data_IF_076850108315
#
_entry.id   IF_076850108315
#
_cell.length_a   1.000
_cell.length_b   1.000
_cell.length_c   1.000
_cell.angle_alpha   90.00
_cell.angle_beta   90.00
_cell.angle_gamma   90.00
#
_symmetry.space_group_name_H-M   'P 1'
#
loop_
_entity.id
_entity.type
_entity.pdbx_description
1 polymer ?
#
# COMPACT_ATOMS: atom_id res chain seq x y z
N UNK A 1 20.73 6.81 21.64
CA UNK A 1 19.99 5.78 21.22
C UNK A 1 18.70 5.39 20.53
N UNK A 2 17.87 6.47 20.58
CA UNK A 2 16.71 6.83 19.95
C UNK A 2 16.18 6.75 18.44
N UNK A 3 17.12 7.73 17.83
CA UNK A 3 16.81 7.63 16.28
C UNK A 3 17.24 6.41 15.82
N UNK A 4 18.09 5.75 16.17
CA UNK A 4 18.11 4.11 15.27
C UNK A 4 17.16 3.32 15.75
N UNK A 5 16.30 3.02 16.71
CA UNK A 5 15.17 2.44 16.93
C UNK A 5 13.85 3.21 16.48
N UNK A 6 14.12 4.48 16.50
CA UNK A 6 12.78 5.01 15.77
C UNK A 6 12.51 5.13 14.07
N UNK A 7 14.01 4.71 13.02
CA UNK A 7 13.44 4.84 12.09
C UNK A 7 14.06 3.15 11.55
N UNK A 8 13.92 2.32 12.53
CA UNK A 8 13.96 0.64 12.59
C UNK A 8 12.18 0.64 13.07
N UNK A 9 11.67 0.60 13.70
CA UNK A 9 10.42 1.48 13.84
C UNK A 9 9.46 1.59 12.83
N UNK A 10 9.80 2.70 12.15
CA UNK A 10 9.40 3.11 10.88
C UNK A 10 9.63 2.22 10.03
N UNK A 11 10.36 1.46 9.34
CA UNK A 11 11.04 0.61 8.67
C UNK A 11 9.91 -0.26 8.56
N UNK A 12 9.66 -1.30 9.94
CA UNK A 12 9.15 -2.31 10.47
C UNK A 12 7.73 -1.98 9.74
N UNK A 13 7.13 -1.13 9.89
CA UNK A 13 5.65 -0.11 10.23
C UNK A 13 5.45 -0.30 8.67
N UNK A 14 6.57 0.25 7.77
CA UNK A 14 6.30 0.27 6.01
C UNK A 14 6.04 -1.19 5.47
N UNK A 15 7.18 -1.86 6.01
CA UNK A 15 7.17 -3.40 5.62
C UNK A 15 5.80 -4.10 5.46
N UNK A 16 5.30 -4.07 7.25
CA UNK A 16 3.70 -4.04 7.49
C UNK A 16 2.80 -3.76 6.43
N UNK A 17 2.91 -2.48 6.13
CA UNK A 17 2.17 -1.39 5.69
C UNK A 17 1.74 -2.37 4.07
N UNK A 18 3.19 -2.52 3.65
CA UNK A 18 3.52 -2.96 2.36
C UNK A 18 2.59 -4.20 2.06
N UNK A 19 3.15 -4.78 2.86
CA UNK A 19 2.26 -6.65 2.87
C UNK A 19 1.04 -6.66 2.77
N UNK A 20 0.11 -6.02 3.80
CA UNK A 20 -1.14 -5.48 4.11
C UNK A 20 -1.97 -5.18 2.88
N UNK A 21 -1.37 -3.84 1.96
CA UNK A 21 -1.97 -3.64 0.69
C UNK A 21 -1.72 -4.28 0.00
N UNK A 22 -0.90 -5.23 -0.31
CA UNK A 22 -0.25 -6.09 -1.45
C UNK A 22 -1.21 -7.19 -0.94
N UNK A 23 -1.52 -8.25 0.18
CA UNK A 23 -2.54 -8.94 0.39
C UNK A 23 -4.17 -8.18 -0.08
N UNK A 24 -4.12 -7.34 0.59
CA UNK A 24 -5.57 -6.53 -0.11
C UNK A 24 -5.71 -6.59 -1.15
N UNK A 25 -4.78 -6.06 -2.21
CA UNK A 25 -4.92 -6.16 -3.69
C UNK A 25 -5.09 -7.58 -4.69
N UNK A 26 -4.23 -8.69 -3.58
CA UNK A 26 -4.29 -9.83 -4.21
C UNK A 26 -5.48 -9.95 -3.86
N UNK A 27 -6.34 -9.80 -3.09
CA UNK A 27 -7.79 -10.10 -2.55
C UNK A 27 -8.67 -9.91 -3.83
N UNK A 28 -8.95 -8.80 -4.36
CA UNK A 28 -9.41 -7.72 -5.34
C UNK A 28 -8.77 -8.54 -6.69
N UNK A 29 -7.45 -8.23 -6.98
CA UNK A 29 -6.80 -8.93 -8.59
C UNK A 29 -6.87 -10.10 -8.96
N UNK A 30 -7.10 -10.97 -7.29
CA UNK A 30 -7.44 -12.41 -7.74
C UNK A 30 -5.90 -13.15 -7.81
N UNK A 31 -5.11 -12.76 -8.68
CA UNK A 31 -3.41 -13.31 -8.50
C UNK A 31 -2.47 -12.27 -8.15
N UNK A 32 -1.32 -12.82 -7.47
CA UNK A 32 -0.27 -11.84 -6.97
C UNK A 32 0.90 -11.50 -8.48
N UNK A 33 0.55 -12.18 -9.66
CA UNK A 33 0.70 -10.95 -10.83
C UNK A 33 -0.05 -9.50 -10.85
N UNK A 34 -0.95 -9.78 -10.77
CA UNK A 34 -2.42 -8.22 -10.87
C UNK A 34 -1.80 -7.59 -9.62
N UNK A 35 -1.66 -8.28 -8.54
CA UNK A 35 -1.33 -7.33 -7.36
C UNK A 35 -0.38 -6.64 -7.81
N UNK A 36 0.74 -6.92 -8.02
CA UNK A 36 1.84 -6.70 -8.11
C UNK A 36 2.26 -5.73 -9.36
N UNK A 37 1.48 -5.85 -10.47
CA UNK A 37 0.74 -4.72 -11.58
C UNK A 37 -0.08 -3.73 -10.98
N UNK A 38 -0.99 -4.10 -9.95
CA UNK A 38 -1.78 -3.19 -9.65
C UNK A 38 -0.45 -2.04 -8.29
N UNK A 39 0.27 -2.49 -7.70
CA UNK A 39 1.06 -1.67 -6.86
C UNK A 39 2.16 -1.04 -7.34
N UNK A 40 2.49 -1.08 -8.44
CA UNK A 40 2.69 -0.36 -9.48
C UNK A 40 2.18 0.50 -10.56
N UNK A 41 1.10 0.14 -10.74
CA UNK A 41 0.31 1.27 -11.54
C UNK A 41 -0.37 2.94 -10.63
N UNK A 42 -0.34 3.63 -11.82
CA UNK A 42 -0.02 5.12 -11.20
C UNK A 42 -2.13 5.27 -10.46
N UNK A 43 -2.11 5.53 -9.56
CA UNK A 43 -3.56 5.60 -9.17
C UNK A 43 -3.86 7.35 -9.55
N UNK A 44 -4.39 7.50 -10.24
CA UNK A 44 -5.27 8.92 -10.54
C UNK A 44 -5.47 9.79 -9.35
N UNK A 45 -6.47 9.20 -9.08
CA UNK A 45 -6.97 9.03 -7.50
C UNK A 45 -6.15 10.03 -6.56
N UNK A 46 -4.98 9.32 -6.24
CA UNK A 46 -3.95 9.46 -5.47
C UNK A 46 -2.94 10.51 -6.09
N UNK A 47 -3.52 11.64 -6.93
CA UNK A 47 -2.33 12.45 -7.25
C UNK A 47 -1.63 11.50 -8.64
N UNK A 48 -1.82 10.28 -9.11
CA UNK A 48 -1.07 9.82 -9.81
C UNK A 48 0.19 9.15 -9.04
N UNK A 49 0.40 8.96 -8.06
CA UNK A 49 1.22 8.05 -7.85
C UNK A 49 1.15 6.57 -7.26
N UNK A 50 1.76 5.69 -7.81
CA UNK A 50 1.49 4.53 -7.38
C UNK A 50 1.74 3.84 -5.84
N UNK A 51 0.52 2.49 -5.53
CA UNK A 51 0.49 2.52 -4.21
C UNK A 51 1.97 2.08 -3.42
N UNK A 52 2.67 1.19 -4.37
CA UNK A 52 4.45 1.50 -3.97
C UNK A 52 4.84 2.76 -3.35
N UNK A 53 4.60 3.42 -3.90
CA UNK A 53 5.37 4.81 -3.84
C UNK A 53 4.64 5.58 -2.31
N UNK A 54 3.47 5.47 -2.25
CA UNK A 54 2.69 5.84 -1.24
C UNK A 54 2.28 5.15 0.15
N UNK A 55 2.78 3.85 0.18
CA UNK A 55 3.50 3.59 1.27
C UNK A 55 5.10 3.59 1.81
N UNK A 56 5.80 4.13 0.83
CA UNK A 56 7.09 4.26 0.52
C UNK A 56 7.10 5.88 1.36
N UNK A 57 6.07 6.17 1.02
CA UNK A 57 5.98 8.18 1.66
C UNK A 57 4.95 8.00 3.26
N UNK A 58 4.77 6.47 3.64
CA UNK A 58 4.32 7.02 4.90
C UNK A 58 2.55 6.95 4.65
N UNK A 59 1.92 6.83 3.45
CA UNK A 59 0.38 7.72 3.17
C UNK A 59 0.19 5.95 2.53
N UNK A 60 -0.18 4.77 3.50
CA UNK A 60 0.06 3.51 3.17
C UNK A 60 -2.03 3.39 3.73
N UNK A 61 -2.46 4.54 4.32
CA UNK A 61 -3.80 4.51 4.90
C UNK A 61 -4.45 4.40 3.44
N UNK A 62 -3.97 5.84 2.82
CA UNK A 62 -5.10 6.71 1.64
C UNK A 62 -4.96 5.39 0.81
N UNK A 63 -3.85 4.43 0.54
CA UNK A 63 -3.95 3.25 0.07
C UNK A 63 -5.05 2.44 -0.29
N UNK A 64 -4.95 1.91 1.64
CA UNK A 64 -6.09 0.74 2.21
C UNK A 64 -7.45 1.37 1.91
N UNK A 65 -7.67 3.06 2.59
CA UNK A 65 -9.03 3.76 1.98
C UNK A 65 -9.52 3.28 0.72
N UNK A 66 -8.65 4.05 -0.25
CA UNK A 66 -8.75 3.53 -1.79
C UNK A 66 -9.44 2.21 -1.69
N UNK A 67 -8.49 0.85 -1.59
CA UNK A 67 -8.72 -0.38 -1.65
C UNK A 67 -10.49 -1.10 -0.69
N UNK A 68 -9.98 -0.05 0.18
CA UNK A 68 -11.88 -0.33 1.19
C UNK A 68 -12.66 0.16 0.33
N UNK A 69 -12.86 1.29 -0.22
CA UNK A 69 -14.04 1.98 -1.55
C UNK A 69 -14.28 0.79 -2.55
N UNK A 70 -13.14 0.33 -3.08
CA UNK A 70 -13.35 -0.56 -4.19
C UNK A 70 -14.41 -1.47 -3.61
N UNK A 71 -14.15 -2.03 -2.34
CA UNK A 71 -14.58 -3.45 -2.45
C UNK A 71 -16.04 -3.44 -1.77
N UNK A 72 -16.37 -2.19 -1.24
CA UNK A 72 -18.14 -1.58 -1.33
C UNK A 72 -18.71 -1.34 -2.46
N UNK A 73 -18.15 -1.65 -3.61
CA UNK A 73 -18.93 -1.45 -4.88
C UNK A 73 -19.56 -2.88 -4.92
N UNK A 74 -20.99 -2.97 -4.95
CA UNK A 74 -22.13 -3.80 -5.04
C UNK A 74 -22.09 -4.50 -6.32
#
# INVERSE_FOLDING_TARGET
MDALRARFEQQSRRAQAYYTVMHTARSIAGTDDAASAWMNEALPQLGGKTPSQLVNEGREEEVLAFLNSLKKTP
#
